data_IF_663337151161
#
_entry.id   IF_663337151161
#
_cell.length_a   1.000
_cell.length_b   1.000
_cell.length_c   1.000
_cell.angle_alpha   90.00
_cell.angle_beta   90.00
_cell.angle_gamma   90.00
#
_symmetry.space_group_name_H-M   'P 1'
#
loop_
_entity.id
_entity.type
_entity.pdbx_description
1 polymer ?
#
# COMPACT_ATOMS: atom_id res chain seq x y z
N UNK A 1 3.29 11.27 9.76
CA UNK A 1 2.78 10.01 10.11
C UNK A 1 1.29 9.96 9.70
N UNK A 2 1.42 8.59 8.83
CA UNK A 2 -0.15 8.59 8.30
C UNK A 2 -1.44 8.40 9.48
N UNK A 3 -2.72 8.30 9.55
CA UNK A 3 -3.46 8.02 10.70
C UNK A 3 -4.00 6.55 10.12
N UNK A 4 -3.90 6.40 8.89
CA UNK A 4 -4.38 4.86 8.56
C UNK A 4 -3.48 4.11 8.07
N UNK A 5 -2.16 4.11 7.78
CA UNK A 5 -0.96 3.49 7.50
C UNK A 5 0.23 3.52 8.08
N UNK A 6 0.47 4.81 8.73
CA UNK A 6 1.06 5.05 10.10
C UNK A 6 2.48 5.62 9.53
N UNK A 7 3.47 5.44 10.20
CA UNK A 7 4.62 6.04 9.26
C UNK A 7 5.48 5.20 7.96
N UNK A 8 5.83 5.79 7.20
CA UNK A 8 6.56 5.73 6.21
C UNK A 8 7.75 4.77 6.88
N UNK A 9 7.80 3.54 5.62
CA UNK A 9 8.98 2.40 6.76
C UNK A 9 10.02 2.25 5.61
N UNK A 10 11.34 2.11 6.06
CA UNK A 10 12.41 1.72 5.26
C UNK A 10 13.54 0.84 5.66
N UNK A 11 13.54 0.00 4.85
CA UNK A 11 14.66 -1.32 4.98
C UNK A 11 15.31 -1.34 4.12
N UNK A 12 16.83 -2.01 4.74
CA UNK A 12 17.87 -2.11 3.84
C UNK A 12 17.62 -3.74 3.31
N UNK A 13 17.46 -4.16 2.20
CA UNK A 13 17.34 -5.62 2.12
C UNK A 13 18.12 -6.55 1.20
N UNK A 14 19.27 -5.70 0.57
CA UNK A 14 20.50 -6.05 0.37
C UNK A 14 21.17 -5.26 0.09
N UNK A 15 22.83 -5.99 0.52
CA UNK A 15 23.85 -5.51 0.81
C UNK A 15 25.16 -5.81 -0.51
N UNK A 16 25.82 -5.27 -0.99
CA UNK A 16 26.52 -6.15 -1.76
C UNK A 16 28.27 -5.38 -1.96
N UNK A 17 29.27 -5.72 -1.00
CA UNK A 17 30.55 -5.15 -1.22
C UNK A 17 31.75 -5.84 -0.79
N UNK A 18 32.83 -5.67 -1.77
CA UNK A 18 34.18 -6.77 -1.73
C UNK A 18 34.02 -7.63 -2.74
N UNK A 19 35.30 -8.49 -3.00
CA UNK A 19 35.54 -9.26 -3.87
C UNK A 19 36.61 -10.59 -2.77
N UNK A 20 37.05 -9.73 -2.39
CA UNK A 20 38.44 -10.33 -1.45
C UNK A 20 38.36 -10.07 -0.05
N UNK A 21 39.11 -10.84 0.41
CA UNK A 21 39.09 -11.29 2.26
C UNK A 21 39.89 -10.08 2.95
N UNK A 22 40.89 -9.68 1.98
CA UNK A 22 41.95 -8.75 2.56
C UNK A 22 42.25 -7.67 2.21
N UNK A 23 41.33 -7.24 1.38
CA UNK A 23 41.04 -5.88 0.57
C UNK A 23 40.03 -5.09 0.55
N UNK A 24 40.13 -3.81 1.52
CA UNK A 24 38.85 -2.90 1.53
C UNK A 24 37.97 -2.70 0.45
N UNK A 25 36.81 -2.71 0.69
CA UNK A 25 36.18 -2.27 -0.34
C UNK A 25 35.87 -1.40 -1.28
N UNK A 26 36.35 -1.11 -2.01
CA UNK A 26 36.37 0.49 -2.98
C UNK A 26 34.89 0.88 -3.39
N UNK A 27 33.76 -0.25 -3.65
CA UNK A 27 32.08 -0.23 -3.66
C UNK A 27 31.50 -0.31 -3.01
N UNK A 28 30.62 -0.11 -2.25
CA UNK A 28 29.15 -0.79 -1.50
C UNK A 28 27.89 0.03 -1.83
N UNK A 29 27.10 -1.11 -2.31
CA UNK A 29 25.58 -0.91 -3.27
C UNK A 29 24.85 -1.57 -2.14
N UNK A 30 24.14 -0.72 -1.48
CA UNK A 30 22.59 -1.11 -1.38
C UNK A 30 21.32 -1.30 -1.62
N UNK A 31 20.19 -2.46 -1.60
CA UNK A 31 18.95 -1.63 -1.87
C UNK A 31 18.57 -1.33 -0.69
N UNK A 32 17.63 -0.60 -0.61
CA UNK A 32 16.17 -0.34 0.27
C UNK A 32 15.07 -0.63 -0.13
N UNK A 33 13.95 -0.92 0.24
CA UNK A 33 12.75 -0.92 0.34
C UNK A 33 11.76 0.04 0.96
N UNK A 34 11.30 0.67 0.39
CA UNK A 34 10.53 1.74 1.02
C UNK A 34 9.14 1.73 1.01
N UNK A 35 8.64 1.77 1.58
CA UNK A 35 7.02 1.79 2.12
C UNK A 35 6.37 3.08 2.57
N UNK A 36 5.92 3.47 1.38
CA UNK A 36 5.21 4.61 1.49
C UNK A 36 3.83 4.48 1.80
N UNK A 37 3.21 5.51 2.26
CA UNK A 37 1.85 5.55 2.92
C UNK A 37 1.09 6.92 2.06
N UNK A 38 -0.42 7.26 1.86
CA UNK A 38 -0.97 8.23 1.04
C UNK A 38 -0.75 9.63 1.09
N UNK A 39 0.49 9.71 1.81
CA UNK A 39 0.45 11.65 2.15
C UNK A 39 1.89 11.92 1.41
N UNK A 40 2.41 11.14 0.80
CA UNK A 40 3.71 11.18 -0.22
C UNK A 40 3.71 10.16 -1.34
N UNK A 41 4.11 11.08 -2.28
CA UNK A 41 4.24 10.32 -3.36
C UNK A 41 5.78 9.59 -3.71
N UNK A 42 6.36 8.23 -4.39
CA UNK A 42 6.99 7.70 -4.37
C UNK A 42 8.35 9.12 -4.61
N UNK A 43 8.05 9.90 -5.59
CA UNK A 43 8.88 10.67 -5.86
C UNK A 43 8.97 11.95 -4.84
N UNK A 44 8.32 12.12 -4.39
CA UNK A 44 8.66 12.72 -2.73
C UNK A 44 9.54 12.59 -1.73
N UNK A 45 9.64 11.48 -1.79
CA UNK A 45 10.08 10.60 -0.65
C UNK A 45 11.44 10.34 -0.99
N UNK A 46 11.28 9.88 -2.65
CA UNK A 46 12.96 9.73 -3.08
C UNK A 46 13.35 11.12 -2.56
N UNK A 47 12.89 12.45 -3.16
CA UNK A 47 13.54 13.38 -3.09
C UNK A 47 14.07 14.03 -1.45
N UNK A 48 13.48 13.72 -0.37
CA UNK A 48 13.69 13.56 0.76
C UNK A 48 14.90 12.62 1.29
N UNK A 49 14.98 11.20 0.41
CA UNK A 49 16.00 10.56 1.17
C UNK A 49 17.06 10.97 0.71
N UNK A 50 17.16 11.58 -0.74
CA UNK A 50 18.32 11.99 -1.89
C UNK A 50 18.88 13.18 -1.26
N UNK A 51 18.59 13.30 -0.30
CA UNK A 51 18.95 15.20 0.42
C UNK A 51 19.38 14.81 1.56
N UNK A 52 19.24 13.57 1.98
CA UNK A 52 19.18 13.30 3.42
C UNK A 52 20.72 12.30 3.28
N UNK A 53 21.35 12.01 2.61
CA UNK A 53 21.88 11.29 1.90
C UNK A 53 23.17 11.62 1.72
N UNK A 54 24.65 11.24 2.03
CA UNK A 54 25.76 11.75 1.61
C UNK A 54 26.47 10.99 0.24
N UNK A 55 25.78 9.76 -0.06
CA UNK A 55 26.37 8.72 -0.80
C UNK A 55 24.91 8.44 -2.57
N UNK A 56 25.44 8.37 -3.18
CA UNK A 56 24.93 8.30 -4.86
C UNK A 56 23.55 7.78 -4.50
N UNK A 57 22.16 7.83 -4.92
CA UNK A 57 20.72 7.41 -4.76
C UNK A 57 20.52 6.96 -6.06
N UNK A 58 19.77 6.07 -6.53
CA UNK A 58 18.81 5.73 -7.81
C UNK A 58 17.74 5.13 -7.12
N UNK A 59 16.60 6.03 -7.86
CA UNK A 59 15.27 5.11 -7.82
C UNK A 59 14.71 3.55 -8.80
N UNK A 60 14.83 3.14 -8.62
CA UNK A 60 14.30 1.82 -9.48
C UNK A 60 13.04 1.91 -10.26
N UNK A 61 11.75 2.52 -9.71
CA UNK A 61 10.78 3.02 -10.14
C UNK A 61 9.74 3.71 -9.08
N UNK A 62 9.46 4.78 -9.71
CA UNK A 62 8.16 5.58 -8.95
C UNK A 62 6.35 5.16 -9.24
N UNK A 63 6.38 3.86 -9.97
CA UNK A 63 5.27 3.46 -10.55
C UNK A 63 4.05 3.28 -9.94
N UNK A 64 4.46 2.48 -8.78
CA UNK A 64 3.65 2.19 -7.66
C UNK A 64 3.11 3.08 -6.56
N UNK A 65 2.25 4.02 -6.23
CA UNK A 65 2.16 4.21 -5.72
C UNK A 65 1.19 4.25 -4.19
N UNK A 66 0.75 4.83 -3.42
CA UNK A 66 -0.46 4.03 -2.28
C UNK A 66 -1.12 4.82 -2.98
N UNK A 67 -2.68 4.18 -2.77
CA UNK A 67 -3.57 4.66 -3.05
C UNK A 67 -4.70 5.11 -2.16
N UNK A 68 -5.90 6.42 -2.34
CA UNK A 68 -6.39 6.74 -1.14
C UNK A 68 -7.84 7.07 -1.80
N UNK A 69 -9.07 7.07 -1.08
CA UNK A 69 -9.99 7.52 -1.27
C UNK A 69 -10.86 9.17 -0.01
N UNK A 70 -10.84 9.63 -0.17
CA UNK A 70 -11.27 10.67 1.06
C UNK A 70 -12.48 10.51 1.29
N UNK A 71 -12.50 9.87 2.73
CA UNK A 71 -13.52 9.45 3.53
C UNK A 71 -14.74 10.20 3.80
N UNK A 72 -14.80 11.60 3.71
CA UNK A 72 -16.20 12.33 3.26
C UNK A 72 -16.21 11.96 1.83
N UNK A 73 -16.21 11.23 1.22
CA UNK A 73 -16.68 10.73 -0.57
C UNK A 73 -17.95 9.61 -0.01
N UNK A 74 -19.19 10.30 -1.10
CA UNK A 74 -20.08 9.81 -1.12
C UNK A 74 -20.20 8.05 -0.53
N UNK A 75 -19.63 7.88 -1.41
CA UNK A 75 -19.72 6.22 -1.71
C UNK A 75 -18.89 5.51 -0.17
N UNK A 76 -17.95 6.27 0.66
CA UNK A 76 -17.80 5.49 1.35
C UNK A 76 -18.60 6.08 2.88
N UNK A 77 -19.21 7.28 2.73
CA UNK A 77 -20.24 7.89 4.09
C UNK A 77 -21.19 6.39 3.37
N UNK A 78 -21.28 6.42 2.38
CA UNK A 78 -22.89 5.36 2.28
C UNK A 78 -22.41 3.92 2.84
N UNK A 79 -21.08 3.40 2.32
CA UNK A 79 -20.34 2.05 3.31
C UNK A 79 -20.69 1.79 4.93
N UNK A 80 -20.40 3.45 5.15
CA UNK A 80 -20.38 3.66 6.60
C UNK A 80 -21.56 3.29 7.32
N UNK A 81 -22.41 4.02 6.71
CA UNK A 81 -24.24 3.69 7.05
C UNK A 81 -24.49 2.16 6.79
N UNK A 82 -23.76 1.57 5.99
CA UNK A 82 -24.10 0.14 5.95
C UNK A 82 -23.20 -0.49 6.82
N UNK A 83 -22.68 -0.03 8.16
CA UNK A 83 -21.78 -0.71 9.05
C UNK A 83 -20.53 -1.21 8.31
N UNK A 84 -20.02 -0.57 7.46
CA UNK A 84 -18.51 -1.27 6.98
C UNK A 84 -17.83 -0.15 7.32
N UNK A 85 -16.85 -0.46 7.71
CA UNK A 85 -15.41 0.27 8.85
C UNK A 85 -14.36 0.51 7.58
N UNK A 86 -14.13 1.36 7.43
CA UNK A 86 -12.82 1.57 6.23
C UNK A 86 -11.67 1.42 7.44
N UNK A 87 -10.86 0.77 6.51
CA UNK A 87 -9.32 0.78 6.74
C UNK A 87 -8.37 0.74 5.78
N UNK A 88 -6.95 1.34 6.50
CA UNK A 88 -6.09 1.30 5.74
C UNK A 88 -5.07 -0.49 5.33
N UNK A 89 -5.00 -0.55 4.64
CA UNK A 89 -4.31 -1.70 4.36
C UNK A 89 -2.78 -1.57 3.64
N UNK A 90 -1.89 -2.25 4.52
CA UNK A 90 -0.32 -2.38 3.79
C UNK A 90 -0.27 -2.82 2.40
N UNK A 91 -0.89 -3.75 2.43
CA UNK A 91 -1.02 -4.83 0.85
C UNK A 91 -0.86 -3.78 0.08
N UNK A 92 -0.01 -4.14 -1.45
CA UNK A 92 -0.17 -3.54 -2.86
C UNK A 92 -1.08 -4.69 -3.08
N UNK A 93 -2.02 -3.28 -4.42
CA UNK A 93 -3.14 -4.03 -4.87
C UNK A 93 -2.95 -3.02 -6.38
N UNK A 94 -3.66 -3.55 -7.63
CA UNK A 94 -3.88 -3.09 -8.43
C UNK A 94 -3.97 -1.78 -8.34
N UNK A 95 -4.55 -0.97 -7.30
CA UNK A 95 -4.73 0.61 -7.17
C UNK A 95 -3.90 1.46 -6.91
N UNK A 96 -2.61 0.44 -6.77
CA UNK A 96 -1.56 1.57 -7.20
C UNK A 96 -0.82 2.11 -8.40
N UNK A 97 -1.69 1.54 -9.29
CA UNK A 97 -1.30 2.21 -10.85
C UNK A 97 -2.86 3.04 -11.43
N UNK A 98 -3.51 3.18 -10.23
CA UNK A 98 -5.14 3.95 -10.71
C UNK A 98 -4.51 5.32 -10.28
N UNK A 99 -4.76 6.24 -11.08
CA UNK A 99 -4.01 7.48 -10.72
C UNK A 99 -5.85 8.53 -9.92
N UNK A 100 -6.58 7.57 -9.81
CA UNK A 100 -7.93 8.09 -9.36
C UNK A 100 -8.41 7.85 -8.14
N UNK A 101 -9.12 8.59 -7.59
CA UNK A 101 -9.51 8.02 -5.88
C UNK A 101 -10.02 6.48 -6.05
N UNK A 102 -9.83 5.56 -5.56
CA UNK A 102 -10.74 4.18 -5.05
C UNK A 102 -10.09 3.51 -3.98
N UNK A 103 -11.19 3.11 -3.79
CA UNK A 103 -11.14 1.52 -2.66
C UNK A 103 -11.18 0.24 -3.17
N UNK A 104 -10.91 -0.45 -2.25
CA UNK A 104 -10.25 -2.09 -2.36
C UNK A 104 -11.84 -2.18 -1.34
N UNK A 105 -12.10 -3.49 -1.62
CA UNK A 105 -13.28 -3.74 -1.13
C UNK A 105 -13.39 -5.31 -1.85
N UNK A 106 -13.85 -6.40 -0.39
CA UNK A 106 -13.76 -7.76 -1.10
C UNK A 106 -14.54 -8.24 0.25
N UNK A 107 -15.14 -9.35 -0.43
CA UNK A 107 -15.80 -10.44 0.88
C UNK A 107 -14.46 -10.89 1.86
N UNK A 108 -15.06 -11.84 3.11
CA UNK A 108 -13.49 -12.39 3.80
C UNK A 108 -13.64 -11.33 4.63
N UNK A 109 -11.88 -11.81 5.41
CA UNK A 109 -11.39 -11.27 6.10
C UNK A 109 -9.64 -10.72 5.49
N UNK A 110 -9.42 -9.74 5.54
CA UNK A 110 -7.69 -9.41 5.15
C UNK A 110 -6.25 -10.48 5.75
N UNK A 111 -7.30 -10.79 7.22
CA UNK A 111 -5.96 -11.34 7.84
C UNK A 111 -6.25 -13.05 7.64
N UNK A 112 -7.11 -13.80 6.90
CA UNK A 112 -6.91 -14.92 5.98
C UNK A 112 -6.03 -14.65 4.77
N UNK A 113 -5.98 -13.54 4.43
CA UNK A 113 -5.09 -13.37 3.05
C UNK A 113 -3.95 -13.93 3.31
N UNK A 114 -3.13 -15.26 2.17
CA UNK A 114 -1.57 -15.20 2.43
C UNK A 114 -1.08 -16.15 3.79
N UNK A 115 -2.14 -16.71 3.85
CA UNK A 115 -2.11 -17.59 5.03
C UNK A 115 -1.87 -18.98 4.31
N UNK A 116 -1.00 -20.29 5.06
CA UNK A 116 -0.92 -21.65 4.82
C UNK A 116 -2.47 -22.26 4.07
N UNK A 117 -3.54 -21.75 5.06
CA UNK A 117 -4.81 -22.33 4.81
C UNK A 117 -5.63 -21.14 4.54
N UNK A 118 -5.47 -20.33 3.76
CA UNK A 118 -6.72 -19.46 3.21
C UNK A 118 -7.83 -19.60 2.92
N UNK A 119 -8.97 -19.23 3.25
CA UNK A 119 -9.99 -19.43 2.83
C UNK A 119 -11.27 -18.62 3.21
N UNK A 120 -12.04 -18.31 2.53
CA UNK A 120 -13.62 -17.63 2.36
C UNK A 120 -14.57 -18.87 2.59
N UNK A 121 -15.68 -17.65 3.79
CA UNK A 121 -17.11 -18.83 4.09
C UNK A 121 -17.58 -18.67 3.13
N UNK A 122 -18.76 -19.33 2.49
CA UNK A 122 -20.00 -19.51 1.55
C UNK A 122 -20.59 -18.11 1.83
N UNK A 123 -20.99 -18.21 3.29
CA UNK A 123 -22.22 -16.98 3.95
C UNK A 123 -21.10 -15.62 3.42
N UNK A 124 -20.03 -15.67 3.71
CA UNK A 124 -19.18 -14.30 3.57
C UNK A 124 -19.01 -14.08 1.92
N UNK A 125 -19.68 -14.87 0.88
CA UNK A 125 -19.56 -14.63 -0.54
C UNK A 125 -20.93 -14.06 -0.33
N UNK A 126 -22.29 -14.75 0.39
CA UNK A 126 -23.67 -14.67 0.05
C UNK A 126 -23.80 -12.62 0.41
N UNK A 127 -23.10 -12.49 1.65
CA UNK A 127 -23.43 -11.23 2.35
C UNK A 127 -22.53 -10.63 1.18
N UNK A 128 -21.57 -10.75 0.68
CA UNK A 128 -20.73 -9.47 -0.07
C UNK A 128 -21.84 -9.05 -1.11
N UNK A 129 -22.41 -9.91 -1.86
CA UNK A 129 -23.11 -9.62 -2.83
C UNK A 129 -24.37 -8.49 -2.45
N UNK A 130 -25.28 -9.22 -1.41
CA UNK A 130 -26.28 -8.14 -0.36
C UNK A 130 -25.44 -6.89 -0.28
N UNK A 131 -24.45 -6.41 -0.07
CA UNK A 131 -23.73 -5.38 0.53
C UNK A 131 -23.81 -4.44 -1.13
N UNK A 132 -22.77 -5.15 -2.07
CA UNK A 132 -22.52 -4.39 -3.10
C UNK A 132 -24.10 -4.07 -3.97
N UNK A 133 -24.79 -4.98 -3.75
CA UNK A 133 -26.31 -4.52 -4.21
C UNK A 133 -26.98 -3.09 -3.41
N UNK A 134 -26.52 -3.17 -2.18
CA UNK A 134 -26.98 -1.87 -1.33
C UNK A 134 -26.32 -0.90 -1.73
N UNK A 135 -24.92 -0.96 -2.03
CA UNK A 135 -23.78 -0.09 -1.94
C UNK A 135 -23.81 -0.01 -2.86
N UNK A 136 -24.44 -0.24 -4.51
CA UNK A 136 -24.79 0.22 -5.52
C UNK A 136 -25.95 0.63 -6.46
N UNK A 137 -26.95 -0.14 -5.82
CA UNK A 137 -28.08 0.09 -6.39
C UNK A 137 -28.56 1.38 -5.69
N UNK A 138 -28.90 2.74 -7.01
CA UNK A 138 -29.20 3.82 -7.11
C UNK A 138 -28.11 5.09 -6.50
N UNK A 139 -26.83 4.62 -6.84
CA UNK A 139 -25.98 5.17 -6.25
C UNK A 139 -25.51 6.27 -7.34
N UNK A 140 -25.12 7.63 -7.29
CA UNK A 140 -25.30 8.40 -8.09
C UNK A 140 -23.99 9.43 -7.41
N UNK A 141 -22.71 9.86 -8.05
CA UNK A 141 -22.24 10.58 -7.99
C UNK A 141 -22.42 12.03 -7.92
#
# INVERSE_FOLDING_TARGET
ESPLLGPVKMSVTQINAGTQHNVIPDLCTFVVDVRSNELYSNEEIFRIIERSISCEAKARSFRLNSSRIDMAHPFIQRAIQLRRVPFGSPTLSDQALMNFPSVKMGPGKSSRSHTADEYIMIKEMEEAIEIYHRLLDGFRL
#
